data_IF_793533014166
#
_entry.id   IF_793533014166
#
_cell.length_a   1.000
_cell.length_b   1.000
_cell.length_c   1.000
_cell.angle_alpha   90.00
_cell.angle_beta   90.00
_cell.angle_gamma   90.00
#
_symmetry.space_group_name_H-M   'P 1'
#
loop_
_entity.id
_entity.type
_entity.pdbx_description
1 polymer ?
#
# COMPACT_ATOMS: atom_id res chain seq x y z
N UNK A 1 1.42 -22.01 4.68
CA UNK A 1 2.66 -21.50 5.59
C UNK A 1 2.16 -20.75 6.11
N UNK A 2 2.71 -20.29 7.69
CA UNK A 2 2.43 -19.58 8.33
C UNK A 2 3.19 -18.21 8.76
N UNK A 3 2.59 -16.93 8.35
CA UNK A 3 3.56 -15.74 8.18
C UNK A 3 3.53 -15.56 10.30
N UNK A 4 4.97 -15.26 10.75
CA UNK A 4 4.39 -15.05 12.29
C UNK A 4 5.32 -13.91 12.25
N UNK A 5 4.91 -12.85 13.32
CA UNK A 5 5.49 -11.55 13.78
C UNK A 5 5.19 -11.70 15.04
N UNK A 6 5.77 -11.14 15.90
CA UNK A 6 6.30 -10.91 17.63
C UNK A 6 6.15 -9.12 17.91
N UNK A 7 5.23 -8.91 18.30
CA UNK A 7 5.16 -7.37 18.73
C UNK A 7 5.49 -7.70 20.22
N UNK A 8 6.61 -6.88 20.36
CA UNK A 8 7.24 -6.25 21.76
C UNK A 8 6.68 -4.83 22.23
N UNK A 9 6.34 -4.67 23.12
CA UNK A 9 5.69 -3.14 23.84
C UNK A 9 6.34 -2.61 24.81
N UNK A 10 7.62 -1.91 24.47
CA UNK A 10 8.85 -1.12 26.03
C UNK A 10 7.94 0.11 26.47
N UNK A 11 7.44 0.15 27.48
CA UNK A 11 6.55 1.22 28.03
C UNK A 11 7.86 2.31 28.21
N UNK A 12 8.72 2.00 28.98
CA UNK A 12 10.11 3.17 29.48
C UNK A 12 10.34 3.78 28.01
N UNK A 13 10.70 3.19 27.20
CA UNK A 13 10.97 3.75 26.29
C UNK A 13 9.94 4.00 25.24
N UNK A 14 8.54 4.05 25.16
CA UNK A 14 7.80 4.50 24.37
C UNK A 14 7.95 3.64 23.16
N UNK A 15 8.30 2.47 22.85
CA UNK A 15 8.06 2.20 21.45
C UNK A 15 7.47 0.52 20.99
N UNK A 16 7.14 0.28 20.13
CA UNK A 16 6.75 -0.70 19.70
C UNK A 16 8.03 -1.39 18.49
N UNK A 17 8.08 -3.00 18.88
CA UNK A 17 8.98 -3.74 18.44
C UNK A 17 8.27 -4.50 16.96
N UNK A 18 8.31 -5.08 15.98
CA UNK A 18 7.62 -6.11 15.11
C UNK A 18 9.29 -6.74 15.10
N UNK A 19 9.08 -8.05 15.16
CA UNK A 19 9.62 -8.91 14.48
C UNK A 19 9.65 -9.96 13.66
N UNK A 20 10.08 -10.85 12.90
CA UNK A 20 9.80 -11.81 12.63
C UNK A 20 10.84 -12.66 12.76
N UNK A 21 10.60 -14.37 12.85
CA UNK A 21 11.44 -15.13 13.30
C UNK A 21 12.77 -15.39 12.34
N UNK A 22 12.72 -14.58 11.24
CA UNK A 22 13.88 -14.58 10.39
C UNK A 22 14.74 -12.77 10.73
N UNK A 23 14.38 -12.61 11.56
CA UNK A 23 14.90 -11.32 12.35
C UNK A 23 14.35 -9.83 11.30
N UNK A 24 13.80 -9.96 9.87
CA UNK A 24 13.15 -8.93 9.93
C UNK A 24 12.25 -7.93 10.81
N UNK A 25 12.59 -6.39 11.06
CA UNK A 25 12.47 -5.76 12.45
C UNK A 25 11.59 -4.64 11.98
N UNK A 26 10.48 -3.91 12.28
CA UNK A 26 10.29 -2.40 12.31
C UNK A 26 9.86 -1.94 13.52
N UNK A 27 10.37 -0.82 14.28
CA UNK A 27 10.42 -0.25 15.08
C UNK A 27 10.02 1.41 15.12
N UNK A 28 8.63 1.24 15.73
CA UNK A 28 7.96 2.58 15.99
C UNK A 28 7.95 3.15 17.40
N UNK A 29 8.23 4.38 17.67
CA UNK A 29 7.76 5.29 18.24
C UNK A 29 6.45 5.76 18.53
N UNK A 30 5.85 5.40 19.90
CA UNK A 30 4.64 5.84 19.58
C UNK A 30 4.00 7.23 19.63
N UNK A 31 3.31 7.79 19.30
CA UNK A 31 2.83 9.14 18.96
C UNK A 31 3.90 9.86 17.96
N UNK A 32 5.02 9.41 17.55
CA UNK A 32 5.88 10.11 16.91
C UNK A 32 5.99 9.57 15.25
N UNK A 33 6.00 8.14 15.12
CA UNK A 33 5.66 7.53 14.01
C UNK A 33 4.78 7.11 13.70
N UNK A 34 4.53 6.38 12.31
CA UNK A 34 2.74 6.11 11.64
C UNK A 34 2.47 5.02 13.08
N UNK A 35 1.03 5.19 12.97
CA UNK A 35 0.17 5.09 13.83
C UNK A 35 -0.02 3.40 13.18
N UNK A 36 -0.83 2.46 14.24
CA UNK A 36 -1.14 1.01 13.55
C UNK A 36 -1.91 1.29 12.27
N UNK A 37 -2.83 2.41 11.88
CA UNK A 37 -4.04 2.50 11.03
C UNK A 37 -3.28 2.96 9.94
N UNK A 38 -2.35 3.61 10.33
CA UNK A 38 -1.14 4.02 8.77
C UNK A 38 -0.16 3.19 8.47
N UNK A 39 0.13 2.72 9.16
CA UNK A 39 0.73 1.41 8.92
C UNK A 39 0.10 0.09 8.12
N UNK A 40 -1.42 -0.06 8.44
CA UNK A 40 -2.39 -0.77 7.41
C UNK A 40 -2.23 -0.14 5.74
N UNK A 41 -2.40 1.33 5.80
CA UNK A 41 -2.28 1.86 4.89
C UNK A 41 -0.95 1.67 4.11
N UNK A 42 0.37 2.09 4.71
CA UNK A 42 1.53 1.42 4.38
C UNK A 42 1.42 0.15 3.60
N UNK A 43 1.16 -0.84 4.03
CA UNK A 43 1.18 -2.39 3.70
C UNK A 43 0.40 -2.41 2.65
N UNK A 44 -0.96 -1.85 2.88
CA UNK A 44 -1.74 -1.68 1.54
C UNK A 44 -1.35 -1.07 0.67
N UNK A 45 -0.51 0.01 0.44
CA UNK A 45 0.39 0.77 -0.63
C UNK A 45 1.80 0.01 -1.00
N UNK A 46 2.17 -0.76 0.13
CA UNK A 46 3.55 -1.04 -0.35
C UNK A 46 3.29 -2.62 -1.24
N UNK A 47 2.24 -3.10 -0.96
CA UNK A 47 1.95 -4.21 -1.40
C UNK A 47 1.35 -4.07 -3.48
N UNK A 48 0.14 -3.24 -3.20
CA UNK A 48 -0.12 -2.46 -4.87
C UNK A 48 1.31 -1.79 -5.29
N UNK A 49 1.89 -0.89 -4.56
CA UNK A 49 3.15 -0.72 -5.23
C UNK A 49 4.21 -1.92 -6.42
N UNK A 50 4.63 -2.85 -5.44
CA UNK A 50 5.14 -4.02 -6.10
C UNK A 50 4.49 -4.96 -6.73
N UNK A 51 3.25 -4.81 -6.62
CA UNK A 51 2.53 -6.02 -7.72
C UNK A 51 2.24 -5.00 -9.22
N UNK A 52 2.56 -3.59 -9.10
CA UNK A 52 2.40 -2.90 -10.29
C UNK A 52 3.75 -2.70 -10.94
N UNK A 53 5.02 -2.58 -9.78
CA UNK A 53 6.17 -2.82 -10.24
C UNK A 53 6.65 -4.24 -11.46
N UNK A 54 5.97 -5.56 -10.81
CA UNK A 54 6.15 -6.50 -11.33
C UNK A 54 5.26 -6.28 -12.48
N UNK A 55 4.19 -6.40 -12.82
CA UNK A 55 3.45 -6.22 -14.24
C UNK A 55 4.26 -5.48 -14.84
N UNK A 56 4.72 -4.42 -14.59
CA UNK A 56 5.12 -3.35 -15.89
C UNK A 56 6.41 -3.54 -16.02
N UNK A 57 7.21 -3.71 -15.22
CA UNK A 57 8.47 -4.98 -15.58
C UNK A 57 8.60 -6.04 -16.35
N UNK A 58 7.51 -7.06 -16.26
CA UNK A 58 7.48 -8.32 -17.01
C UNK A 58 7.07 -7.62 -18.58
N UNK A 59 6.86 -6.78 -18.99
CA UNK A 59 6.26 -5.77 -20.21
C UNK A 59 7.16 -4.91 -20.51
N UNK A 60 8.54 -5.21 -20.22
CA UNK A 60 9.82 -4.11 -20.53
C UNK A 60 9.56 -2.62 -20.65
N UNK A 61 8.47 -2.34 -19.27
CA UNK A 61 8.21 -1.41 -18.94
C UNK A 61 9.11 -0.63 -17.64
N UNK A 62 10.53 0.47 -18.54
CA UNK A 62 11.08 1.47 -17.97
C UNK A 62 10.73 2.25 -16.64
N UNK A 63 10.54 2.33 -15.51
CA UNK A 63 10.16 3.33 -14.13
C UNK A 63 11.03 3.86 -13.77
N UNK A 64 10.60 4.45 -13.46
CA UNK A 64 11.96 5.74 -12.95
C UNK A 64 11.00 5.49 -11.30
N UNK A 65 9.70 6.11 -10.84
CA UNK A 65 9.02 5.81 -9.67
C UNK A 65 7.94 5.91 -9.52
N UNK A 66 7.19 4.72 -8.59
CA UNK A 66 6.03 4.62 -8.30
C UNK A 66 5.74 5.89 -6.75
N UNK A 67 4.12 6.56 -7.04
CA UNK A 67 3.82 7.25 -5.94
C UNK A 67 2.57 6.67 -5.23
N UNK A 68 1.91 6.33 -4.80
CA UNK A 68 0.63 5.84 -4.07
C UNK A 68 0.45 6.64 -2.95
N UNK A 69 -0.81 7.34 -2.87
CA UNK A 69 -1.52 8.16 -1.99
C UNK A 69 -2.32 7.15 -1.54
N UNK A 70 -2.42 7.20 -0.30
CA UNK A 70 -4.30 5.98 -0.01
C UNK A 70 -4.26 7.24 0.93
N UNK A 71 -6.01 7.31 0.76
CA UNK A 71 -6.89 8.94 1.42
C UNK A 71 -7.51 7.71 2.21
N UNK A 72 -7.64 7.18 3.74
CA UNK A 72 -8.93 6.51 4.30
C UNK A 72 -10.03 7.38 4.71
N UNK A 73 -10.90 7.03 4.49
CA UNK A 73 -12.09 7.44 4.67
C UNK A 73 -12.89 6.37 6.18
N UNK A 74 -13.32 7.55 7.22
CA UNK A 74 -14.17 6.69 8.61
C UNK A 74 -15.51 6.03 7.50
N UNK A 75 -15.64 4.62 7.62
CA UNK A 75 -17.21 4.03 7.93
C UNK A 75 -18.37 5.17 8.00
N UNK A 76 -19.67 5.09 7.55
CA UNK A 76 -20.54 6.09 7.52
C UNK A 76 -21.20 5.09 9.06
N UNK A 77 -22.17 6.12 9.62
CA UNK A 77 -22.85 5.59 10.26
C UNK A 77 -22.23 4.14 12.06
N UNK A 78 -21.21 4.43 11.75
CA UNK A 78 -20.05 3.22 12.78
C UNK A 78 -19.54 3.97 13.69
N UNK A 79 -19.61 4.24 14.46
CA UNK A 79 -19.47 4.54 16.35
C UNK A 79 -17.78 3.88 16.51
N UNK A 80 -17.69 3.07 15.93
CA UNK A 80 -16.15 2.30 15.88
C UNK A 80 -15.14 3.10 15.05
N UNK A 81 -15.28 4.24 14.72
CA UNK A 81 -13.95 4.83 14.39
C UNK A 81 -12.98 4.24 13.22
N UNK A 82 -13.55 3.15 12.45
CA UNK A 82 -12.42 2.56 11.43
C UNK A 82 -12.65 3.03 10.26
N UNK A 83 -11.82 2.87 8.97
CA UNK A 83 -11.64 3.27 7.92
C UNK A 83 -12.53 2.06 7.25
N UNK A 84 -13.68 2.93 6.63
CA UNK A 84 -14.89 2.12 5.54
C UNK A 84 -14.30 2.36 4.50
N UNK A 85 -13.58 3.24 3.74
CA UNK A 85 -13.26 3.08 2.38
C UNK A 85 -11.93 4.03 2.20
N UNK A 86 -10.83 3.35 1.12
CA UNK A 86 -9.61 3.60 0.83
C UNK A 86 -9.60 4.10 -0.92
N UNK A 87 -9.30 5.27 -0.72
CA UNK A 87 -9.13 6.02 -2.42
C UNK A 87 -7.43 5.75 -2.81
N UNK A 88 -7.36 5.63 -3.58
CA UNK A 88 -5.90 5.23 -3.90
C UNK A 88 -5.50 6.03 -5.44
N UNK A 89 -4.47 7.05 -5.33
CA UNK A 89 -4.16 7.94 -6.68
C UNK A 89 -2.69 7.21 -6.77
N UNK A 90 -2.66 6.70 -7.83
CA UNK A 90 -1.09 6.52 -8.27
C UNK A 90 -0.40 7.29 -9.18
N UNK A 91 0.54 8.18 -8.59
CA UNK A 91 1.39 8.93 -9.29
C UNK A 91 2.63 7.57 -10.33
N UNK A 92 2.90 7.53 -11.38
CA UNK A 92 3.96 7.05 -11.98
C UNK A 92 4.72 7.67 -13.12
N UNK A 93 6.06 7.87 -13.16
CA UNK A 93 6.98 7.88 -13.65
C UNK A 93 7.38 6.78 -14.76
N UNK A 94 7.21 7.05 -16.09
CA UNK A 94 7.85 5.68 -16.39
C UNK A 94 7.29 6.12 -18.14
N UNK A 95 8.22 5.35 -19.09
CA UNK A 95 8.73 5.32 -20.09
C UNK A 95 7.76 3.91 -21.16
N UNK A 96 6.85 4.40 -21.92
CA UNK A 96 6.77 3.24 -23.00
C UNK A 96 5.44 2.54 -22.60
N UNK A 97 4.31 2.85 -21.69
CA UNK A 97 3.26 2.76 -21.11
C UNK A 97 1.82 4.27 -21.33
N UNK A 98 0.93 3.59 -21.47
CA UNK A 98 -0.13 4.61 -21.84
C UNK A 98 -0.70 4.43 -20.24
N UNK A 99 -1.49 5.59 -19.83
CA UNK A 99 -2.01 5.96 -18.43
C UNK A 99 -3.70 4.57 -18.71
N UNK A 100 -3.84 4.55 -19.95
CA UNK A 100 -5.10 3.27 -19.75
C UNK A 100 -4.15 1.95 -19.43
N UNK A 101 -3.06 1.55 -19.59
CA UNK A 101 -2.74 0.34 -19.68
C UNK A 101 -2.45 0.32 -18.11
N UNK A 102 -1.90 1.09 -17.14
CA UNK A 102 -1.53 0.89 -15.85
C UNK A 102 -2.96 1.00 -15.00
N UNK A 103 -4.02 2.40 -15.61
CA UNK A 103 -5.51 1.67 -14.87
C UNK A 103 -5.56 0.43 -14.94
N UNK A 104 -5.72 -0.39 -16.14
CA UNK A 104 -5.86 -1.64 -16.01
C UNK A 104 -5.18 -2.90 -15.31
N UNK A 105 -4.15 -2.58 -14.83
CA UNK A 105 -3.26 -3.07 -14.57
C UNK A 105 -3.79 -3.31 -13.20
N UNK A 106 -3.60 -2.05 -12.70
CA UNK A 106 -3.82 -1.65 -11.43
C UNK A 106 -5.21 -2.20 -10.87
N UNK A 107 -6.28 -2.27 -11.36
CA UNK A 107 -7.50 -2.66 -11.49
C UNK A 107 -7.42 -4.26 -10.94
N UNK A 108 -6.71 -5.05 -12.47
CA UNK A 108 -6.94 -6.39 -11.91
C UNK A 108 -5.80 -6.56 -10.63
N UNK A 109 -5.00 -5.48 -10.24
CA UNK A 109 -3.94 -6.10 -9.11
C UNK A 109 -4.98 -6.03 -7.72
N UNK A 110 -5.56 -4.60 -7.94
CA UNK A 110 -6.66 -4.73 -6.38
C UNK A 110 -7.60 -5.72 -6.45
N UNK A 111 -7.83 -6.34 -7.56
CA UNK A 111 -9.35 -7.11 -7.76
C UNK A 111 -8.81 -8.97 -7.68
N UNK A 112 -7.69 -8.74 -7.73
CA UNK A 112 -7.12 -10.40 -7.87
C UNK A 112 -5.63 -10.75 -7.15
N UNK A 113 -4.50 -9.61 -7.45
CA UNK A 113 -3.33 -10.29 -6.86
C UNK A 113 -3.01 -9.48 -6.07
N UNK A 114 -3.19 -8.22 -5.32
CA UNK A 114 -3.04 -7.22 -4.24
C UNK A 114 -3.48 -8.17 -2.54
N UNK A 115 -2.81 -9.38 -2.19
CA UNK A 115 -3.14 -10.30 -1.00
C UNK A 115 -4.01 -8.93 0.12
N UNK A 116 -2.89 -7.89 0.51
CA UNK A 116 -3.74 -7.07 1.24
C UNK A 116 -4.78 -6.40 0.74
N UNK A 117 -5.27 -6.25 -0.47
CA UNK A 117 -6.69 -5.52 -0.82
C UNK A 117 -7.68 -6.61 -0.89
N UNK A 118 -7.22 -7.58 -1.46
CA UNK A 118 -7.91 -8.89 -1.10
C UNK A 118 -8.30 -9.50 0.39
N UNK A 119 -7.41 -9.34 1.33
CA UNK A 119 -7.97 -9.34 2.57
C UNK A 119 -8.93 -8.50 3.43
N UNK A 120 -8.33 -7.35 3.10
CA UNK A 120 -9.54 -6.31 3.51
C UNK A 120 -10.45 -6.32 2.75
N UNK A 121 -11.00 -6.97 2.14
CA UNK A 121 -11.88 -6.45 0.65
C UNK A 121 -13.70 -6.92 1.43
N UNK A 122 -13.39 -7.37 2.38
CA UNK A 122 -15.10 -7.84 3.41
C UNK A 122 -15.29 -6.13 4.22
N UNK A 123 -14.43 -6.02 4.37
CA UNK A 123 -14.55 -4.51 5.49
C UNK A 123 -14.24 -3.57 4.89
N UNK A 124 -13.53 -3.40 4.42
CA UNK A 124 -12.83 -1.88 3.71
C UNK A 124 -12.93 -1.65 1.89
N UNK A 125 -13.29 -1.40 1.64
CA UNK A 125 -13.86 -0.50 0.33
C UNK A 125 -12.87 -0.08 -0.19
N UNK A 126 -11.97 -0.29 -0.92
CA UNK A 126 -10.36 -0.11 -1.59
C UNK A 126 -10.74 0.46 -3.16
N UNK A 127 -10.64 1.43 -3.70
CA UNK A 127 -11.04 1.77 -5.02
C UNK A 127 -9.78 2.68 -5.32
N UNK A 128 -9.67 2.42 -6.76
CA UNK A 128 -8.59 3.39 -7.51
C UNK A 128 -9.45 4.60 -7.61
N UNK A 129 -8.61 5.31 -7.00
CA UNK A 129 -9.42 7.39 -7.46
C UNK A 129 -8.80 7.77 -8.70
N UNK A 130 -7.47 7.69 -8.81
CA UNK A 130 -7.39 8.29 -10.11
C UNK A 130 -5.54 7.77 -10.63
N UNK A 131 -5.06 7.54 -11.83
CA UNK A 131 -3.92 7.31 -12.15
C UNK A 131 -3.06 8.53 -12.92
N UNK A 132 -1.98 9.34 -12.53
CA UNK A 132 -1.70 9.66 -13.28
C UNK A 132 -0.22 9.47 -13.64
N UNK A 133 0.14 9.67 -14.87
CA UNK A 133 1.49 8.93 -15.71
C UNK A 133 2.54 10.63 -16.26
N UNK A 134 3.45 10.21 -15.79
CA UNK A 134 4.45 11.36 -15.92
C UNK A 134 5.63 10.74 -16.93
N UNK A 135 6.66 11.03 -18.28
CA UNK A 135 7.26 10.54 -18.68
C UNK A 135 8.39 10.78 -17.82
N UNK A 136 9.24 10.30 -18.22
CA UNK A 136 10.90 10.29 -17.64
C UNK A 136 11.11 11.40 -18.51
N UNK A 137 11.92 12.26 -17.27
CA UNK A 137 13.03 13.17 -18.35
C UNK A 137 14.22 12.60 -19.04
N UNK A 138 14.27 12.41 -20.21
CA UNK A 138 15.33 12.36 -21.14
C UNK A 138 16.73 13.49 -20.93
N UNK A 139 17.67 12.49 -20.65
CA UNK A 139 19.30 13.55 -20.45
C UNK A 139 19.39 13.55 -21.86
#
# INVERSE_FOLDING_TARGET
>A
MNMVVKIRFEPDKEILIGETPEGRRITLRILEDMSPMELMLTALGSCAAIDLFKALSLRGVNIQSIEIELSGKPAKEDESNHIGEVLMTYTITAQNVTRKEVEEIVQQSLNRYCSIAIALKRSIDVKLNSVVLRKMKTR
#
